data_IF_535942919394
#
_entry.id   IF_535942919394
#
_cell.length_a   1.000
_cell.length_b   1.000
_cell.length_c   1.000
_cell.angle_alpha   90.00
_cell.angle_beta   90.00
_cell.angle_gamma   90.00
#
_symmetry.space_group_name_H-M   'P 1'
#
loop_
_entity.id
_entity.type
_entity.pdbx_description
1 polymer ?
#
# COMPACT_ATOMS: atom_id res chain seq x y z
N UNK A 1 -22.01 5.92 -8.74
CA UNK A 1 -20.95 7.05 -8.50
C UNK A 1 -20.38 7.02 -7.17
N UNK A 2 -19.09 6.95 -6.62
CA UNK A 2 -18.74 6.66 -5.11
C UNK A 2 -18.84 5.93 -4.20
N UNK A 3 -17.89 4.89 -4.50
CA UNK A 3 -17.44 4.24 -3.52
C UNK A 3 -15.98 4.20 -3.86
N UNK A 4 -15.61 5.20 -2.78
CA UNK A 4 -14.13 5.42 -2.84
C UNK A 4 -13.80 4.06 -1.56
N UNK A 5 -13.45 3.28 -2.03
CA UNK A 5 -13.52 2.33 -0.88
C UNK A 5 -12.25 2.57 0.14
N UNK A 6 -12.11 2.81 1.15
CA UNK A 6 -10.97 3.60 2.05
C UNK A 6 -10.49 2.12 2.01
N UNK A 7 -9.41 1.58 1.78
CA UNK A 7 -8.62 0.67 1.98
C UNK A 7 -7.39 0.46 0.70
N UNK A 8 -6.37 -0.42 0.75
CA UNK A 8 -5.39 -0.48 0.34
C UNK A 8 -5.59 -0.99 -1.37
N UNK A 9 -5.47 -0.83 -2.48
CA UNK A 9 -6.03 -0.37 -3.69
C UNK A 9 -5.05 -2.43 -4.07
N UNK A 10 -4.24 -2.50 -3.67
CA UNK A 10 -3.26 -3.71 -3.96
C UNK A 10 -3.47 -5.00 -3.13
N UNK A 11 -3.65 -4.47 -1.55
CA UNK A 11 -4.03 -5.02 -0.43
C UNK A 11 -5.70 -5.59 0.12
N UNK A 12 -6.37 -5.10 -0.57
CA UNK A 12 -8.12 -5.01 0.32
C UNK A 12 -7.79 -4.27 1.68
N UNK A 13 -6.78 -3.99 2.14
CA UNK A 13 -6.65 -3.53 3.73
C UNK A 13 -7.32 -2.87 4.23
N UNK A 14 -8.80 -2.83 4.56
CA UNK A 14 -9.74 -1.58 5.32
C UNK A 14 -9.29 -1.58 6.96
N UNK A 15 -10.22 -0.32 7.04
CA UNK A 15 -10.47 -0.61 8.27
C UNK A 15 -10.39 -1.61 9.53
N UNK A 16 -10.42 -1.68 10.22
CA UNK A 16 -10.37 -3.22 11.69
C UNK A 16 -11.14 -2.48 12.83
N UNK A 17 -11.89 -2.50 13.25
CA UNK A 17 -13.01 -3.08 14.81
C UNK A 17 -11.63 -3.98 15.91
N UNK A 18 -11.30 -3.39 16.78
CA UNK A 18 -10.58 -3.82 17.68
C UNK A 18 -10.73 -3.26 18.66
N UNK A 19 -10.53 -3.82 20.05
CA UNK A 19 -10.48 -2.92 21.58
C UNK A 19 -9.04 -2.83 21.79
N UNK A 20 -8.80 -1.57 22.27
CA UNK A 20 -7.55 -0.68 23.26
C UNK A 20 -7.70 -1.34 24.51
N UNK A 21 -6.73 -2.36 24.99
CA UNK A 21 -7.13 -3.29 26.69
C UNK A 21 -5.72 -2.31 26.91
N UNK A 22 -6.21 -1.91 28.45
CA UNK A 22 -5.17 -1.36 29.50
C UNK A 22 -4.47 -2.44 30.22
N UNK A 23 -3.40 -1.94 31.11
CA UNK A 23 -3.06 -2.92 32.07
C UNK A 23 -4.14 -3.60 33.30
N UNK A 24 -4.77 -3.23 33.43
CA UNK A 24 -6.16 -3.34 33.95
C UNK A 24 -7.11 -4.21 33.27
N UNK A 25 -7.31 -4.61 32.25
CA UNK A 25 -8.04 -5.04 31.19
C UNK A 25 -9.19 -4.50 30.77
N UNK A 26 -9.11 -3.61 30.81
CA UNK A 26 -10.12 -2.40 30.66
C UNK A 26 -10.03 -2.36 29.04
N UNK A 27 -11.41 -2.99 28.57
CA UNK A 27 -11.25 -2.80 26.84
C UNK A 27 -12.34 -1.84 26.64
N UNK A 28 -11.77 -0.67 25.72
CA UNK A 28 -12.59 -0.05 24.65
C UNK A 28 -12.26 0.19 23.17
N UNK A 29 -13.48 0.42 23.01
CA UNK A 29 -13.61 0.13 21.19
C UNK A 29 -12.71 1.08 21.16
N UNK A 30 -12.26 0.81 19.53
CA UNK A 30 -11.40 1.45 18.97
C UNK A 30 -10.78 0.97 17.91
N UNK A 31 -10.75 1.98 17.00
CA UNK A 31 -10.91 2.15 15.20
C UNK A 31 -9.80 1.51 14.81
N UNK A 32 -8.90 0.70 14.36
CA UNK A 32 -7.68 0.13 13.51
C UNK A 32 -7.74 0.88 11.75
N UNK A 33 -7.07 2.30 11.76
CA UNK A 33 -7.02 2.12 10.57
C UNK A 33 -5.73 2.32 9.97
N UNK A 34 -5.59 1.36 8.49
CA UNK A 34 -4.17 1.22 8.14
C UNK A 34 -3.87 2.60 7.40
N UNK A 35 -2.52 2.60 7.99
CA UNK A 35 -1.76 3.68 6.89
C UNK A 35 -1.31 4.00 5.70
N UNK A 36 -2.55 4.80 4.92
CA UNK A 36 -2.79 4.57 3.84
C UNK A 36 -2.13 6.20 3.09
N UNK A 37 -1.38 5.52 2.21
CA UNK A 37 -1.05 6.59 1.69
C UNK A 37 -1.30 7.21 -0.21
N UNK A 38 -1.27 8.29 -0.63
CA UNK A 38 -1.57 8.36 -2.07
C UNK A 38 -0.43 8.00 -3.51
N UNK A 39 -0.47 7.42 -3.86
CA UNK A 39 0.53 7.22 -4.59
C UNK A 39 0.15 7.17 -6.37
N UNK A 40 1.10 7.43 -7.32
CA UNK A 40 0.86 7.74 -8.62
C UNK A 40 1.43 6.23 -9.27
N UNK A 41 0.45 5.17 -9.82
CA UNK A 41 0.83 4.36 -10.42
C UNK A 41 0.91 4.74 -11.86
N UNK A 42 1.33 3.83 -12.50
CA UNK A 42 1.39 4.07 -14.06
C UNK A 42 0.61 2.55 -14.69
N UNK A 43 -0.66 2.45 -14.84
CA UNK A 43 -1.37 1.29 -14.95
C UNK A 43 -2.01 1.56 -16.72
N UNK A 44 -1.74 0.47 -17.87
CA UNK A 44 -1.87 0.49 -18.90
C UNK A 44 -1.19 2.07 -19.78
N UNK A 45 -0.26 2.77 -19.37
CA UNK A 45 0.24 4.00 -19.89
C UNK A 45 -0.34 4.98 -19.39
N UNK A 46 -1.86 5.13 -18.44
CA UNK A 46 -2.07 5.81 -17.89
C UNK A 46 -1.90 6.38 -16.09
N UNK A 47 -1.75 7.44 -15.61
CA UNK A 47 -1.12 7.37 -14.54
C UNK A 47 -2.21 7.95 -13.63
N UNK A 48 -2.40 6.45 -12.63
CA UNK A 48 -3.50 6.70 -11.53
C UNK A 48 -3.17 7.07 -10.40
N UNK A 49 -4.32 8.16 -9.94
CA UNK A 49 -3.78 7.86 -8.41
C UNK A 49 -4.73 6.94 -7.23
N UNK A 50 -4.23 6.32 -6.64
CA UNK A 50 -4.49 5.38 -6.42
C UNK A 50 -3.85 5.54 -4.44
N UNK A 51 -4.56 4.67 -3.52
CA UNK A 51 -4.52 4.71 -2.00
C UNK A 51 -3.70 3.24 -1.52
N UNK A 52 -2.40 3.56 -1.24
CA UNK A 52 -1.72 2.10 -1.35
C UNK A 52 -1.30 2.25 0.82
N UNK A 53 -1.05 0.90 0.76
CA UNK A 53 -0.80 0.96 2.30
C UNK A 53 0.74 0.85 2.54
N UNK A 54 1.60 1.38 3.66
CA UNK A 54 2.77 1.27 3.26
C UNK A 54 3.73 0.44 3.25
N UNK A 55 3.32 -0.87 3.47
CA UNK A 55 3.62 -2.13 3.08
C UNK A 55 3.91 -2.10 1.92
N UNK A 56 2.63 -2.25 0.83
CA UNK A 56 2.64 -1.97 -0.27
C UNK A 56 3.10 -1.08 -1.18
N UNK A 57 3.48 -0.13 -0.52
CA UNK A 57 4.50 1.27 -1.14
C UNK A 57 6.08 0.72 -0.88
N UNK A 58 6.24 0.09 0.25
CA UNK A 58 7.24 -0.56 0.26
C UNK A 58 8.13 -1.67 -0.71
N UNK A 59 7.02 -2.47 -1.25
CA UNK A 59 7.12 -3.32 -2.27
C UNK A 59 7.37 -2.92 -3.65
N UNK A 60 6.88 -1.80 -3.42
CA UNK A 60 6.13 -1.05 -5.11
C UNK A 60 8.04 -0.42 -5.59
N UNK A 61 8.46 -0.10 -4.08
CA UNK A 61 9.85 0.34 -4.36
C UNK A 61 10.71 -0.79 -4.69
N UNK A 62 10.55 -1.55 -4.11
CA UNK A 62 11.56 -3.14 -4.34
C UNK A 62 11.58 -3.31 -5.36
N UNK A 63 9.96 -3.55 -6.60
CA UNK A 63 9.96 -4.27 -7.89
C UNK A 63 10.37 -3.11 -9.22
N UNK A 64 10.25 -1.98 -8.84
CA UNK A 64 11.02 -0.29 -9.45
C UNK A 64 12.80 -0.94 -9.61
N UNK A 65 13.19 -1.14 -8.55
CA UNK A 65 14.48 -1.08 -8.37
C UNK A 65 14.80 -2.56 -9.00
N UNK A 66 14.01 -3.83 -9.18
CA UNK A 66 14.37 -4.93 -9.80
C UNK A 66 14.61 -5.01 -10.96
N UNK A 67 13.41 -4.09 -11.52
CA UNK A 67 12.82 -3.56 -13.07
C UNK A 67 14.21 -2.77 -13.72
N UNK A 68 14.65 -2.00 -12.79
CA UNK A 68 16.09 -1.35 -14.00
C UNK A 68 17.15 -1.77 -13.35
N UNK A 69 17.21 -3.13 -12.25
CA UNK A 69 18.76 -3.39 -12.02
C UNK A 69 18.65 -4.33 -13.33
N UNK A 70 17.37 -5.21 -13.80
CA UNK A 70 17.12 -6.04 -15.08
C UNK A 70 17.66 -5.31 -16.41
N UNK A 71 17.16 -3.59 -16.75
CA UNK A 71 17.54 -3.02 -17.63
C UNK A 71 19.06 -2.79 -17.90
N UNK A 72 19.66 -2.92 -16.91
CA UNK A 72 21.22 -2.59 -16.60
C UNK A 72 22.22 -3.90 -16.89
N UNK A 73 21.66 -4.87 -16.86
CA UNK A 73 22.30 -6.42 -17.15
C UNK A 73 21.92 -6.90 -18.92
N UNK A 74 21.15 -6.08 -19.00
CA UNK A 74 20.72 -6.26 -20.97
C UNK A 74 21.99 -4.52 -21.63
N UNK A 75 22.38 -4.01 -21.02
CA UNK A 75 22.97 -3.22 -21.67
C UNK A 75 24.40 -3.46 -21.44
N UNK A 76 24.71 -4.05 -20.85
CA UNK A 76 25.85 -4.67 -20.40
C UNK A 76 26.60 -5.80 -20.99
N UNK A 77 25.93 -6.19 -21.69
CA UNK A 77 25.68 -7.63 -22.66
C UNK A 77 25.38 -7.15 -24.31
N UNK A 78 26.61 -6.18 -24.32
CA UNK A 78 26.26 -5.97 -26.11
C UNK A 78 28.13 -5.73 -25.80
#
# INVERSE_FOLDING_TARGET
MEKERYGCVICGKGVQNSNLVSFSKRRTKHIRRPNLHTHHMVVDGTRIKVKVCTTCKRSLRVGEREAQGDQLKIVSKK
#
